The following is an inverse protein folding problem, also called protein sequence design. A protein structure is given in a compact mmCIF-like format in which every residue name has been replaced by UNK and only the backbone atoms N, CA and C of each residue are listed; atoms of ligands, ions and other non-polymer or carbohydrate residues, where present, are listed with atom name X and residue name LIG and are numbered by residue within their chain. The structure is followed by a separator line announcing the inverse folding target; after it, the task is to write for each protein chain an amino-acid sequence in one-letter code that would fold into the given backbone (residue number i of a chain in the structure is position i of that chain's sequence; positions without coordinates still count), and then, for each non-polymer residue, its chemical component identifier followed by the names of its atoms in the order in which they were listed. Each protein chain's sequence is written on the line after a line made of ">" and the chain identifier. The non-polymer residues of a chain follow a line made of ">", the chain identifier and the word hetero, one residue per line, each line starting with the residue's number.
data_IF_590457627649
#
_entry.id   IF_590457627649
#
_cell.length_a   1.000
_cell.length_b   1.000
_cell.length_c   1.000
_cell.angle_alpha   90.00
_cell.angle_beta   90.00
_cell.angle_gamma   90.00
#
_symmetry.space_group_name_H-M   'P 1'
#
loop_
_entity.id
_entity.type
_entity.pdbx_description
1 polymer ?
#
# COMPACT_ATOMS: atom_id res chain seq x y z
N UNK A 1 17.03 -8.50 5.95
CA UNK A 1 16.41 -6.94 6.44
C UNK A 1 14.64 -6.57 6.70
N UNK A 2 14.04 -7.44 5.61
CA UNK A 2 12.44 -7.09 5.62
C UNK A 2 11.58 -7.87 6.12
N UNK A 3 12.15 -8.82 6.79
CA UNK A 3 11.15 -9.99 7.14
C UNK A 3 10.21 -9.70 8.09
N UNK A 4 10.71 -8.63 9.28
CA UNK A 4 10.55 -8.10 10.26
C UNK A 4 8.88 -7.18 9.98
N UNK A 5 9.03 -7.02 8.55
CA UNK A 5 7.80 -6.38 8.47
C UNK A 5 6.94 -6.14 7.74
N UNK A 6 6.83 -7.97 7.39
CA UNK A 6 5.99 -8.79 7.06
C UNK A 6 4.54 -9.32 7.82
N UNK A 7 3.91 -8.55 8.08
CA UNK A 7 2.57 -9.21 8.83
C UNK A 7 1.89 -9.50 7.64
N UNK A 8 1.50 -11.04 7.58
CA UNK A 8 0.51 -11.71 7.07
C UNK A 8 -0.49 -11.95 7.79
N UNK A 9 -2.21 -11.58 7.63
CA UNK A 9 -3.03 -12.10 7.74
C UNK A 9 -4.02 -13.10 7.23
N UNK A 10 -3.87 -13.84 7.30
CA UNK A 10 -4.91 -15.12 7.29
C UNK A 10 -6.08 -14.65 7.46
N UNK A 11 -7.22 -14.43 7.05
CA UNK A 11 -9.29 -14.35 7.31
C UNK A 11 -9.71 -15.40 7.70
N UNK A 12 -9.96 -15.82 8.59
CA UNK A 12 -10.55 -17.22 9.39
C UNK A 12 -11.80 -17.80 8.55
N UNK A 13 -12.59 -16.23 7.73
CA UNK A 13 -14.08 -16.79 7.08
C UNK A 13 -13.93 -16.87 5.30
N UNK A 14 -12.96 -16.93 5.04
CA UNK A 14 -12.96 -16.99 3.66
C UNK A 14 -11.27 -17.39 2.91
N UNK A 15 -10.53 -17.98 4.11
CA UNK A 15 -8.73 -18.10 3.55
C UNK A 15 -8.13 -17.35 2.80
N UNK A 16 -8.67 -16.30 2.75
CA UNK A 16 -7.87 -15.29 2.15
C UNK A 16 -6.58 -14.85 3.43
N UNK A 17 -5.28 -14.36 2.02
CA UNK A 17 -4.37 -13.73 3.03
C UNK A 17 -4.28 -12.26 2.89
N UNK A 18 -4.24 -11.65 3.48
CA UNK A 18 -3.73 -10.31 3.40
C UNK A 18 -2.37 -9.59 3.68
N UNK A 19 -2.01 -9.02 3.09
CA UNK A 19 -0.41 -7.81 3.29
C UNK A 19 -0.86 -6.42 3.78
N UNK A 20 -0.95 -6.51 5.39
CA UNK A 20 -0.44 -5.17 5.82
C UNK A 20 0.64 -4.94 5.60
N UNK A 21 0.45 -3.31 5.94
CA UNK A 21 2.06 -2.54 6.07
C UNK A 21 1.50 -1.60 6.62
N UNK A 22 2.60 -0.69 7.24
CA UNK A 22 2.10 0.80 7.97
C UNK A 22 2.77 2.07 7.32
N UNK A 23 2.45 3.19 7.05
CA UNK A 23 3.41 4.38 6.17
C UNK A 23 4.53 4.56 7.45
N UNK A 24 4.03 4.39 8.29
CA UNK A 24 5.29 5.00 9.16
C UNK A 24 6.51 4.03 9.41
N UNK A 25 6.23 2.64 8.83
CA UNK A 25 7.52 1.90 8.69
C UNK A 25 8.41 2.10 7.41
N UNK A 26 8.06 2.66 6.62
CA UNK A 26 8.40 3.61 5.55
C UNK A 26 9.41 4.32 5.96
N UNK A 27 8.90 5.70 6.78
CA UNK A 27 9.40 6.58 7.50
C UNK A 27 10.92 6.16 8.52
N UNK A 28 10.96 4.89 8.71
CA UNK A 28 12.07 4.23 9.36
C UNK A 28 13.36 3.70 8.76
N UNK A 29 13.22 3.82 7.12
CA UNK A 29 14.29 3.51 6.16
C UNK A 29 14.60 4.74 5.67
N UNK A 30 16.03 4.55 5.79
CA UNK A 30 16.83 5.45 4.81
C UNK A 30 16.13 6.34 3.30
N UNK A 31 15.80 6.98 3.01
CA UNK A 31 14.99 7.26 1.41
C UNK A 31 15.31 6.32 0.49
N UNK A 32 16.97 6.02 0.25
CA UNK A 32 17.20 5.28 -0.82
C UNK A 32 16.69 3.91 -0.40
N UNK A 33 16.55 3.43 0.57
CA UNK A 33 15.66 2.12 1.09
C UNK A 33 14.00 1.93 0.71
N UNK A 34 13.56 3.09 0.53
CA UNK A 34 11.87 2.64 0.18
C UNK A 34 11.52 2.51 -1.02
N UNK A 35 12.26 3.08 -1.83
CA UNK A 35 12.28 2.73 -2.93
C UNK A 35 12.21 0.85 -3.41
N UNK A 36 13.44 0.36 -2.77
CA UNK A 36 14.03 -1.13 -2.49
C UNK A 36 12.61 -1.58 -1.83
N UNK A 37 12.06 -1.41 -0.78
CA UNK A 37 11.10 -1.46 -0.06
C UNK A 37 9.75 -1.69 -0.92
N UNK A 38 9.28 -0.97 -1.49
CA UNK A 38 8.47 -0.71 -2.36
C UNK A 38 8.59 -1.62 -3.31
N UNK A 39 9.45 -1.75 -3.86
CA UNK A 39 9.43 -2.71 -5.09
C UNK A 39 9.37 -4.08 -4.65
N UNK A 40 9.60 -4.29 -3.49
CA UNK A 40 9.90 -5.58 -2.58
C UNK A 40 7.89 -5.97 -2.55
N UNK A 41 7.75 -5.01 -1.95
CA UNK A 41 6.01 -4.86 -1.54
C UNK A 41 5.22 -5.28 -2.68
N UNK A 42 5.25 -4.51 -3.62
CA UNK A 42 4.77 -4.91 -4.81
C UNK A 42 4.81 -5.99 -5.54
N UNK A 43 6.07 -6.32 -5.79
CA UNK A 43 6.60 -7.64 -5.79
C UNK A 43 6.07 -8.39 -5.18
N UNK A 44 5.71 -8.37 -3.99
CA UNK A 44 4.86 -9.67 -3.04
C UNK A 44 3.11 -9.90 -3.49
N UNK A 45 2.73 -8.04 -3.37
CA UNK A 45 1.27 -8.68 -3.32
C UNK A 45 1.01 -9.12 -4.82
N UNK A 46 1.90 -8.57 -6.30
CA UNK A 46 1.48 -9.00 -7.65
C UNK A 46 2.03 -10.26 -7.56
N UNK A 47 2.75 -11.20 -6.57
CA UNK A 47 3.45 -12.23 -6.91
C UNK A 47 2.16 -13.12 -7.21
N UNK A 48 2.08 -14.46 -8.30
CA UNK A 48 1.45 -15.06 -8.72
C UNK A 48 2.19 -16.44 -8.58
N UNK A 49 2.10 -17.68 -7.88
CA UNK A 49 2.39 -18.99 -8.22
C UNK A 49 1.07 -20.03 -9.16
N UNK A 50 1.53 -20.37 -9.89
CA UNK A 50 0.71 -21.34 -10.88
C UNK A 50 -0.62 -20.97 -11.35
N UNK A 51 -0.48 -19.43 -11.76
CA UNK A 51 -1.39 -18.27 -12.11
C UNK A 51 -2.33 -18.21 -11.39
N UNK A 52 -2.00 -18.34 -9.99
CA UNK A 52 -2.85 -17.84 -8.54
C UNK A 52 -2.37 -16.43 -7.78
N UNK A 53 -3.06 -15.65 -7.33
CA UNK A 53 -2.39 -14.55 -7.05
C UNK A 53 -2.44 -15.02 -5.43
N UNK A 54 -1.24 -15.07 -4.72
CA UNK A 54 -1.22 -15.68 -3.53
C UNK A 54 -1.47 -14.46 -2.50
N UNK A 55 -1.74 -13.02 -2.49
CA UNK A 55 -2.03 -12.12 -1.59
C UNK A 55 -3.00 -11.18 -2.88
N UNK A 56 -4.79 -11.54 -2.19
CA UNK A 56 -5.35 -10.79 -3.44
C UNK A 56 -5.05 -9.41 -2.75
N UNK A 57 -4.95 -9.01 -1.80
CA UNK A 57 -5.08 -7.61 -0.97
C UNK A 57 -3.79 -7.09 -0.46
N UNK A 58 -2.98 -6.20 -0.78
CA UNK A 58 -2.05 -5.51 0.18
C UNK A 58 -2.65 -4.07 0.35
N UNK A 59 -2.42 -3.82 1.67
CA UNK A 59 -3.03 -2.51 2.53
C UNK A 59 -1.57 -1.64 3.03
N UNK A 60 -1.29 -0.87 2.41
CA UNK A 60 -0.21 0.49 3.09
C UNK A 60 -1.45 1.13 3.97
N UNK A 61 -1.42 1.09 5.05
CA UNK A 61 -2.49 1.89 6.15
C UNK A 61 -1.26 3.17 6.32
N UNK A 62 -2.24 4.17 6.22
CA UNK A 62 -1.66 5.72 6.36
C UNK A 62 -1.12 5.78 5.10
N UNK A 63 -1.12 5.46 3.71
CA UNK A 63 -0.22 5.51 2.85
C UNK A 63 -0.61 6.61 1.88
N UNK A 64 -1.43 7.11 2.18
CA UNK A 64 -1.97 8.63 1.22
C UNK A 64 -2.10 9.51 2.35
N UNK A 65 -1.63 9.42 3.44
CA UNK A 65 -1.18 10.95 4.10
C UNK A 65 -0.63 11.73 3.54
N UNK A 66 0.49 11.62 2.74
CA UNK A 66 1.03 13.21 1.99
C UNK A 66 0.15 13.73 0.78
N UNK A 67 -0.98 13.21 0.49
CA UNK A 67 -2.08 13.86 -0.69
C UNK A 67 -2.69 14.80 0.03
N UNK A 68 -2.96 15.63 -0.82
CA UNK A 68 -3.97 16.64 -0.01
C UNK A 68 -5.25 16.02 0.32
N UNK A 69 -6.55 16.65 0.84
CA UNK A 69 -7.62 16.29 1.16
C UNK A 69 -8.41 16.15 -0.74
N UNK A 70 -8.39 15.31 -0.99
CA UNK A 70 -9.26 15.21 -2.56
C UNK A 70 -10.39 15.37 -2.77
N UNK A 71 -11.46 15.60 -1.52
CA UNK A 71 -12.59 16.66 -1.48
C UNK A 71 -12.67 17.78 -1.73
N UNK A 72 -11.66 18.35 -1.16
CA UNK A 72 -11.57 20.12 -1.08
C UNK A 72 -10.76 20.28 -2.66
N UNK A 73 -9.68 19.67 -2.72
CA UNK A 73 -8.89 19.99 -4.02
C UNK A 73 -9.92 20.03 -5.12
N UNK A 74 -10.33 18.78 -5.23
CA UNK A 74 -11.59 18.73 -6.58
C UNK A 74 -12.72 19.86 -6.55
N UNK A 75 -13.19 20.62 -5.20
CA UNK A 75 -14.15 21.27 -5.32
C UNK A 75 -13.95 22.75 -5.55
N UNK A 76 -12.34 22.99 -5.26
CA UNK A 76 -11.69 24.52 -5.59
C UNK A 76 -11.14 24.23 -7.00
N UNK A 77 -10.54 23.28 -7.74
CA UNK A 77 -9.78 22.96 -9.22
C UNK A 77 -10.54 22.45 -10.24
N UNK A 78 -11.77 21.92 -9.78
CA UNK A 78 -12.65 21.79 -10.96
C UNK A 78 -13.77 22.30 -11.17
N UNK A 79 -14.80 22.92 -9.85
CA UNK A 79 -15.71 23.69 -10.29
C UNK A 79 -15.67 25.07 -10.40
N UNK A 80 -14.04 25.41 -10.31
CA UNK A 80 -13.93 26.99 -11.05
C UNK A 80 -13.77 27.15 -12.60
N UNK A 81 -13.29 25.87 -13.06
CA UNK A 81 -13.12 26.07 -14.79
C UNK A 81 -14.63 26.21 -15.02
N UNK A 82 -15.90 25.86 -14.43
CA UNK A 82 -17.20 26.27 -15.31
C UNK A 82 -17.92 27.27 -15.06
N UNK A 83 -17.24 28.49 -14.88
CA UNK A 83 -17.81 29.88 -14.25
C UNK A 83 -16.72 31.00 -15.01
#
# INVERSE_FOLDING_TARGET
>A
MYHQIRNIEEYPNGGATLIPTYYYQFLRLLNENIHLFLNYFFNLVYRETNQRVQYPIGVIDDGTRYLPDLVDYFSVNIYKNDC
#
